data_IF_096030272165
#
_entry.id   IF_096030272165
#
_cell.length_a   1.000
_cell.length_b   1.000
_cell.length_c   1.000
_cell.angle_alpha   90.00
_cell.angle_beta   90.00
_cell.angle_gamma   90.00
#
_symmetry.space_group_name_H-M   'P 1'
#
loop_
_entity.id
_entity.type
_entity.pdbx_description
1 polymer ?
#
# COMPACT_ATOMS: atom_id res chain seq x y z
N UNK A 1 -15.55 2.63 9.20
CA UNK A 1 -14.22 2.13 10.09
C UNK A 1 -12.54 2.36 9.59
N UNK A 2 -12.23 2.06 8.18
CA UNK A 2 -10.87 2.48 7.81
C UNK A 2 -10.51 4.22 8.20
N UNK A 3 -11.42 4.82 7.72
CA UNK A 3 -11.66 6.69 7.82
C UNK A 3 -11.55 7.42 9.07
N UNK A 4 -12.36 6.72 10.33
CA UNK A 4 -12.23 6.56 11.45
C UNK A 4 -11.07 6.39 12.09
N UNK A 5 -10.65 5.28 11.84
CA UNK A 5 -9.36 4.86 12.45
C UNK A 5 -8.20 5.78 12.00
N UNK A 6 -8.25 6.14 10.94
CA UNK A 6 -7.12 7.05 10.53
C UNK A 6 -7.18 8.90 10.65
N UNK A 7 -8.67 8.67 10.87
CA UNK A 7 -8.28 10.13 11.54
C UNK A 7 -8.37 10.13 13.24
N UNK A 8 -8.29 9.24 13.67
CA UNK A 8 -7.83 8.81 15.14
C UNK A 8 -6.15 8.81 15.17
N UNK A 9 -5.91 8.48 14.24
CA UNK A 9 -3.97 8.57 14.40
C UNK A 9 -3.89 9.76 13.91
N UNK A 10 -3.98 10.65 12.93
CA UNK A 10 -3.98 11.85 12.27
C UNK A 10 -5.13 12.61 11.63
N UNK A 11 -6.02 13.58 12.96
CA UNK A 11 -7.01 13.88 12.60
C UNK A 11 -6.93 15.29 10.96
N UNK A 12 -5.50 15.36 11.15
CA UNK A 12 -5.34 16.07 9.26
C UNK A 12 -5.20 15.43 8.24
N UNK A 13 -5.36 13.83 8.11
CA UNK A 13 -5.30 12.83 7.27
C UNK A 13 -6.15 13.33 6.37
N UNK A 14 -6.23 13.47 4.79
CA UNK A 14 -7.09 13.77 3.73
C UNK A 14 -7.38 12.37 3.05
N UNK A 15 -8.80 12.26 3.01
CA UNK A 15 -9.37 11.63 2.00
C UNK A 15 -9.61 12.21 0.76
N UNK A 16 -10.41 10.70 -0.12
CA UNK A 16 -10.69 10.85 -1.53
C UNK A 16 -12.09 10.25 -1.17
N UNK A 17 -12.45 10.49 -3.32
CA UNK A 17 -14.09 10.03 -3.22
C UNK A 17 -14.17 8.72 -3.49
N UNK A 18 -15.04 7.30 -2.68
CA UNK A 18 -14.95 6.29 -3.15
C UNK A 18 -14.84 5.53 -3.71
N UNK A 19 -14.02 4.47 -4.08
CA UNK A 19 -14.35 3.69 -5.60
C UNK A 19 -15.15 2.65 -5.50
N UNK A 20 -15.55 2.59 -6.61
CA UNK A 20 -16.98 1.74 -6.37
C UNK A 20 -16.57 0.12 -7.06
N UNK A 21 -17.83 -0.98 -6.66
CA UNK A 21 -17.33 -2.25 -6.89
C UNK A 21 -16.92 -2.57 -8.47
N UNK A 22 -17.69 -1.72 -9.22
CA UNK A 22 -17.26 -1.71 -10.76
C UNK A 22 -15.04 -1.78 -11.14
N UNK A 23 -15.13 -0.11 -10.44
CA UNK A 23 -13.50 -0.07 -10.84
C UNK A 23 -12.55 -1.12 -9.81
N UNK A 24 -12.71 -1.22 -8.45
CA UNK A 24 -12.13 -2.65 -8.13
C UNK A 24 -12.30 -4.02 -9.13
N UNK A 25 -13.73 -4.34 -9.36
CA UNK A 25 -13.28 -5.39 -10.21
C UNK A 25 -12.20 -5.24 -11.31
N UNK A 26 -12.42 -3.61 -12.05
CA UNK A 26 -11.90 -3.58 -13.71
C UNK A 26 -10.39 -3.84 -12.75
N UNK A 27 -9.79 -3.09 -12.18
CA UNK A 27 -8.56 -2.85 -11.30
C UNK A 27 -7.81 -4.17 -10.90
N UNK A 28 -8.49 -5.42 -10.69
CA UNK A 28 -8.43 -7.15 -10.57
C UNK A 28 -8.04 -7.55 -11.67
N UNK A 29 -8.60 -7.28 -12.37
CA UNK A 29 -8.57 -8.06 -14.17
C UNK A 29 -7.34 -7.18 -14.89
N UNK A 30 -6.67 -6.10 -14.50
CA UNK A 30 -5.63 -5.65 -14.99
C UNK A 30 -4.84 -6.16 -14.37
N UNK A 31 -4.71 -5.87 -12.70
CA UNK A 31 -3.70 -6.96 -12.30
C UNK A 31 -3.23 -8.27 -12.80
N UNK A 32 -4.81 -9.25 -13.23
CA UNK A 32 -4.54 -10.31 -13.28
C UNK A 32 -4.68 -10.99 -11.93
N UNK A 33 -4.99 -10.43 -10.41
CA UNK A 33 -4.51 -10.99 -9.18
C UNK A 33 -5.97 -10.34 -8.41
N UNK A 34 -6.18 -11.14 -7.20
CA UNK A 34 -7.31 -10.44 -6.32
C UNK A 34 -6.15 -9.28 -5.50
N UNK A 35 -7.38 -8.23 -4.92
CA UNK A 35 -6.61 -7.15 -4.04
C UNK A 35 -7.01 -7.88 -2.56
N UNK A 36 -6.10 -7.71 -1.74
CA UNK A 36 -6.42 -8.12 0.19
C UNK A 36 -7.89 -7.63 0.14
N UNK A 37 -8.20 -8.24 1.05
CA UNK A 37 -10.01 -8.18 1.24
C UNK A 37 -9.63 -6.38 2.17
N UNK A 38 -9.23 -6.37 3.45
CA UNK A 38 -8.80 -4.91 3.78
C UNK A 38 -8.65 -3.91 3.18
N UNK A 39 -7.68 -4.27 1.70
CA UNK A 39 -6.71 -2.80 1.15
C UNK A 39 -8.77 -2.67 0.25
N UNK A 40 -9.27 -3.92 -0.29
CA UNK A 40 -10.52 -3.57 -1.06
C UNK A 40 -11.52 -2.02 -0.36
N UNK A 41 -11.63 -2.97 1.40
CA UNK A 41 -13.05 -2.18 2.13
C UNK A 41 -12.05 -0.76 2.03
N UNK A 42 -11.01 -0.48 2.37
CA UNK A 42 -10.46 0.62 2.55
C UNK A 42 -11.03 1.72 1.67
N UNK A 43 -10.84 0.89 0.30
CA UNK A 43 -10.64 2.05 -1.18
C UNK A 43 -12.28 1.94 -1.53
N UNK A 44 -13.41 1.34 -0.84
CA UNK A 44 -14.65 1.45 -1.10
C UNK A 44 -14.66 2.42 0.45
N UNK A 45 -14.31 3.03 0.95
CA UNK A 45 -14.68 3.96 2.14
C UNK A 45 -13.99 5.20 1.32
N UNK A 46 -12.30 5.12 1.00
CA UNK A 46 -11.69 6.64 0.41
C UNK A 46 -10.57 5.70 -0.54
N UNK A 47 -10.40 6.43 -1.84
CA UNK A 47 -9.32 6.19 -2.85
C UNK A 47 -8.17 6.85 -2.84
N UNK A 48 -7.54 6.07 -1.22
CA UNK A 48 -6.33 6.57 -0.85
C UNK A 48 -6.40 7.48 0.40
N UNK A 49 -5.62 7.53 0.93
CA UNK A 49 -4.59 8.05 2.17
C UNK A 49 -3.74 9.24 2.34
N UNK A 50 -3.52 10.74 2.02
CA UNK A 50 -2.86 11.18 2.51
C UNK A 50 -2.55 11.49 3.74
N UNK A 51 -1.43 10.85 4.19
CA UNK A 51 -0.53 11.87 5.71
C UNK A 51 -0.14 13.23 5.89
N UNK A 52 0.97 12.99 6.56
CA UNK A 52 1.67 14.49 7.10
C UNK A 52 2.56 14.80 5.85
N UNK A 53 3.08 16.27 5.71
CA UNK A 53 4.03 16.59 4.36
C UNK A 53 2.96 16.25 2.75
N UNK A 54 2.01 15.11 2.67
CA UNK A 54 1.27 14.91 1.37
C UNK A 54 1.93 13.64 1.52
N UNK A 55 2.23 12.37 2.30
CA UNK A 55 2.63 11.43 1.83
C UNK A 55 2.02 10.67 1.26
N UNK A 56 1.96 9.71 0.50
CA UNK A 56 0.76 8.95 0.52
C UNK A 56 0.79 7.45 0.96
N UNK A 57 0.09 7.57 2.33
CA UNK A 57 -0.29 6.47 3.22
C UNK A 57 -0.55 5.45 2.21
N UNK A 58 -1.57 5.34 1.93
CA UNK A 58 -2.30 4.76 0.90
C UNK A 58 -2.37 5.39 -0.68
N UNK A 59 -2.39 4.72 -1.27
CA UNK A 59 -2.14 5.28 -2.65
C UNK A 59 -3.58 4.98 -3.59
N UNK A 60 -3.73 5.75 -4.43
CA UNK A 60 -5.23 5.19 -5.05
C UNK A 60 -4.80 4.47 -5.84
N UNK A 61 -6.68 3.72 -5.85
CA UNK A 61 -6.27 2.72 -6.82
C UNK A 61 -5.68 2.53 -8.34
N UNK A 62 -5.49 3.50 -9.17
CA UNK A 62 -5.06 3.89 -10.13
C UNK A 62 -3.62 3.66 -10.25
N UNK A 63 -2.74 4.34 -9.15
CA UNK A 63 -1.62 3.89 -8.42
C UNK A 63 -1.10 2.88 -8.28
N UNK A 64 -2.01 1.96 -7.47
CA UNK A 64 -1.89 0.66 -7.30
C UNK A 64 -1.59 -0.31 -8.32
N UNK A 65 -2.74 -0.15 -9.18
CA UNK A 65 -2.50 -0.72 -10.21
C UNK A 65 -1.52 -0.64 -11.29
N UNK A 66 -0.70 0.71 -11.46
CA UNK A 66 -0.05 1.09 -12.38
C UNK A 66 1.37 0.89 -11.92
N UNK A 67 1.80 1.15 -10.58
CA UNK A 67 3.01 0.61 -10.17
C UNK A 67 3.53 -0.87 -9.73
N UNK A 68 2.21 -1.45 -9.07
CA UNK A 68 2.47 -2.97 -9.40
C UNK A 68 2.71 -4.27 -10.63
N UNK A 69 2.11 -3.46 -12.04
CA UNK A 69 2.28 -4.03 -13.12
C UNK A 69 3.61 -3.34 -13.50
N UNK A 70 4.30 -2.28 -13.29
CA UNK A 70 5.30 -2.27 -13.43
C UNK A 70 6.83 -2.86 -12.46
N UNK A 71 6.63 -3.01 -11.20
CA UNK A 71 7.40 -4.10 -10.61
C UNK A 71 7.48 -5.26 -11.10
N UNK A 72 6.03 -5.50 -11.50
CA UNK A 72 6.09 -6.76 -11.68
C UNK A 72 6.22 -7.59 -13.14
N UNK A 73 6.78 -6.20 -14.15
CA UNK A 73 7.32 -6.60 -15.47
C UNK A 73 8.31 -6.91 -15.54
N UNK A 74 8.39 -8.08 -15.87
CA UNK A 74 10.31 -8.60 -16.38
C UNK A 74 10.57 -7.40 -16.93
N UNK A 75 12.56 -7.64 -16.36
CA UNK A 75 12.59 -6.78 -16.91
C UNK A 75 13.23 -5.23 -16.71
N UNK A 76 11.89 -4.71 -16.15
CA UNK A 76 12.30 -3.30 -15.52
C UNK A 76 13.50 -3.23 -14.53
N UNK A 77 13.86 -4.28 -13.59
CA UNK A 77 14.85 -4.03 -12.93
C UNK A 77 15.88 -5.56 -13.05
N UNK A 78 16.24 -5.74 -13.90
CA UNK A 78 17.10 -6.61 -14.27
C UNK A 78 18.06 -7.42 -13.86
N UNK A 79 18.11 -8.18 -12.66
CA UNK A 79 19.27 -8.60 -12.04
C UNK A 79 19.06 -7.69 -10.71
N UNK A 80 18.80 -6.44 -10.46
CA UNK A 80 19.14 -5.57 -9.56
C UNK A 80 18.91 -6.25 -8.36
N UNK A 81 17.23 -6.65 -8.43
CA UNK A 81 16.41 -6.74 -6.99
C UNK A 81 15.61 -8.51 -7.38
N UNK A 82 15.56 -8.54 -5.61
CA UNK A 82 14.54 -9.82 -6.09
C UNK A 82 13.38 -9.67 -6.55
N UNK A 83 12.52 -10.80 -7.21
CA UNK A 83 11.46 -10.90 -7.80
C UNK A 83 10.36 -10.13 -7.01
N UNK A 84 9.35 -9.05 -7.51
CA UNK A 84 8.66 -8.54 -6.72
C UNK A 84 7.41 -9.25 -6.74
N UNK A 85 6.84 -10.24 -7.44
CA UNK A 85 5.68 -10.61 -7.55
C UNK A 85 4.64 -11.51 -6.51
N UNK A 86 5.55 -11.49 -5.34
CA UNK A 86 4.45 -12.10 -4.28
C UNK A 86 4.18 -10.68 -3.35
N UNK A 87 4.43 -9.55 -3.69
CA UNK A 87 4.04 -8.47 -2.95
C UNK A 87 3.04 -7.48 -3.98
N UNK A 88 2.30 -6.87 -3.21
CA UNK A 88 1.59 -6.20 -3.57
C UNK A 88 1.36 -4.60 -3.17
N UNK A 89 2.49 -3.86 -3.69
CA UNK A 89 2.40 -2.48 -3.13
C UNK A 89 1.21 -1.54 -2.93
N UNK A 90 1.30 -0.34 -1.80
CA UNK A 90 -0.17 0.16 -1.94
C UNK A 90 0.39 1.73 -1.05
N UNK A 91 1.63 1.72 -0.64
CA UNK A 91 1.54 2.96 0.22
C UNK A 91 3.48 2.97 0.00
N UNK A 92 3.58 4.36 0.71
CA UNK A 92 4.90 5.16 0.52
C UNK A 92 5.09 5.52 2.02
N UNK A 93 6.35 6.29 1.88
CA UNK A 93 6.88 6.74 3.13
C UNK A 93 7.28 8.23 2.64
N UNK A 94 7.30 8.42 1.27
CA UNK A 94 8.08 9.97 0.86
C UNK A 94 9.24 10.05 0.12
N UNK A 95 9.78 8.85 0.87
CA UNK A 95 11.36 8.94 0.49
C UNK A 95 11.88 7.67 -0.40
N UNK A 96 10.99 7.09 -0.53
CA UNK A 96 11.09 6.00 -1.80
C UNK A 96 11.51 4.66 -1.00
N UNK A 97 10.88 4.38 -0.15
CA UNK A 97 10.47 2.88 0.77
C UNK A 97 9.39 2.87 0.18
N UNK A 98 8.59 1.53 0.57
CA UNK A 98 7.15 1.10 0.01
C UNK A 98 6.89 0.25 0.52
N UNK A 99 4.81 0.13 0.79
CA UNK A 99 4.73 -0.63 1.88
C UNK A 99 3.90 -1.80 0.67
N UNK A 100 3.88 -3.10 1.27
CA UNK A 100 3.57 -4.10 0.71
C UNK A 100 2.74 -5.11 1.63
N UNK A 101 1.36 -5.58 0.47
CA UNK A 101 1.29 -7.15 1.29
C UNK A 101 1.55 -8.00 0.75
N UNK A 102 1.95 -9.18 1.24
CA UNK A 102 2.64 -10.95 0.83
C UNK A 102 0.79 -11.32 -0.02
N UNK A 103 1.19 -11.47 -1.09
CA UNK A 103 0.06 -12.08 -1.73
C UNK A 103 0.31 -13.56 -1.64
N UNK A 104 1.60 -14.10 -1.95
CA UNK A 104 1.91 -15.27 -2.04
C UNK A 104 3.21 -16.24 -0.88
N UNK A 105 2.78 -16.69 -0.16
CA UNK A 105 1.17 -17.12 0.41
C UNK A 105 0.45 -16.18 0.74
N UNK A 106 -0.36 -15.70 1.12
CA UNK A 106 -1.57 -14.76 1.06
C UNK A 106 -1.42 -14.17 2.63
N UNK A 107 -0.93 -13.22 3.31
CA UNK A 107 -0.78 -13.25 4.50
C UNK A 107 -1.56 -11.50 4.91
N UNK A 108 -2.23 -11.10 5.55
CA UNK A 108 -2.74 -10.29 6.60
C UNK A 108 -1.29 -8.58 6.59
N UNK A 109 -0.01 -9.83 7.18
CA UNK A 109 1.44 -8.57 7.54
C UNK A 109 1.83 -7.18 6.70
N UNK A 110 1.71 -6.47 6.69
CA UNK A 110 2.87 -5.40 5.61
C UNK A 110 4.32 -5.14 6.19
N UNK A 111 4.71 -5.63 5.17
CA UNK A 111 5.99 -5.34 4.24
C UNK A 111 6.56 -4.17 4.32
N UNK A 112 7.71 -3.53 4.69
CA UNK A 112 8.82 -2.47 3.81
C UNK A 112 9.51 -2.63 2.86
N UNK A 113 9.58 -2.36 1.91
CA UNK A 113 10.26 -2.34 0.95
C UNK A 113 11.40 -1.30 1.17
N UNK A 114 12.65 -1.74 1.64
CA UNK A 114 13.75 -0.36 1.73
C UNK A 114 14.39 -0.43 0.26
N UNK A 115 14.23 0.53 -0.43
CA UNK A 115 14.71 0.80 -1.82
C UNK A 115 16.34 0.72 -1.81
N UNK A 116 17.21 1.35 -0.32
CA UNK A 116 18.19 1.34 -1.01
C UNK A 116 19.37 0.19 -1.03
N UNK A 117 18.61 -0.95 -0.04
CA UNK A 117 19.27 -2.46 -0.19
C UNK A 117 18.53 -3.46 -0.45
N UNK A 118 17.35 -3.60 -0.55
CA UNK A 118 16.02 -4.41 -1.21
C UNK A 118 15.86 -4.58 0.33
N UNK A 119 16.01 -4.53 1.03
CA UNK A 119 15.44 -4.94 2.43
C UNK A 119 14.01 -5.22 2.54
N UNK A 120 13.72 -6.52 2.87
CA UNK A 120 11.51 -6.73 2.94
C UNK A 120 11.66 -7.04 4.28
N UNK A 121 11.19 -6.16 4.91
CA UNK A 121 11.37 -6.06 6.75
C UNK A 121 9.66 -6.18 7.04
N UNK A 122 9.18 -6.71 8.34
CA UNK A 122 7.94 -6.26 8.45
C UNK A 122 7.54 -5.18 9.05
N UNK A 123 6.87 -4.75 8.97
CA UNK A 123 5.98 -3.04 9.40
C UNK A 123 4.91 -3.26 10.17
N UNK A 124 4.08 -4.04 9.86
CA UNK A 124 2.41 -4.11 10.68
C UNK A 124 1.82 -5.42 10.57
N UNK A 125 1.25 -5.43 11.35
CA UNK A 125 0.40 -6.87 11.54
C UNK A 125 -1.19 -7.04 10.54
N UNK A 126 -1.29 -6.37 10.09
CA UNK A 126 -2.09 -5.63 9.19
C UNK A 126 -2.47 -4.44 9.13
N UNK A 127 -3.91 -4.11 8.21
CA UNK A 127 -4.06 -2.32 7.53
C UNK A 127 -4.34 -1.41 8.99
N UNK A 128 -4.94 -2.11 9.63
CA UNK A 128 -5.20 -0.75 10.55
C UNK A 128 -3.80 -0.78 11.24
N UNK A 129 -3.40 -1.88 11.65
CA UNK A 129 -2.23 -1.24 12.31
C UNK A 129 -1.25 -0.72 11.58
N UNK A 130 -1.02 -0.66 10.36
CA UNK A 130 -0.40 0.27 9.27
C UNK A 130 -0.52 1.68 9.66
N UNK A 131 -1.91 1.54 9.25
CA UNK A 131 -2.29 2.70 9.66
C UNK A 131 -2.49 3.65 10.75
N UNK A 132 -2.47 3.47 12.07
CA UNK A 132 -2.09 3.78 12.98
C UNK A 132 -0.66 3.92 13.50
N UNK A 133 0.07 3.04 12.81
CA UNK A 133 1.81 3.41 12.95
C UNK A 133 1.98 4.38 11.60
N UNK A 134 1.69 3.95 10.77
CA UNK A 134 2.10 5.42 9.81
C UNK A 134 1.78 6.89 9.92
N UNK A 135 0.81 6.96 10.06
CA UNK A 135 -0.29 8.16 10.40
C UNK A 135 0.14 9.04 11.76
N UNK A 136 0.03 8.11 12.81
CA UNK A 136 0.35 8.75 13.83
C UNK A 136 2.02 8.79 14.00
N UNK A 137 2.82 8.33 13.68
CA UNK A 137 4.43 7.65 13.10
C UNK A 137 5.35 9.21 12.89
N UNK A 138 6.34 9.20 13.05
CA UNK A 138 6.78 10.21 11.56
C UNK A 138 8.05 9.36 11.22
N UNK A 139 8.36 9.50 10.11
CA UNK A 139 9.95 8.89 8.99
C UNK A 139 9.96 7.87 9.26
N UNK A 140 10.86 7.70 9.78
CA UNK A 140 11.90 5.90 9.84
C UNK A 140 10.76 4.93 10.86
N UNK A 141 9.23 5.22 11.07
CA UNK A 141 8.38 4.58 12.38
C UNK A 141 8.86 2.78 12.14
N UNK A 142 8.95 2.96 11.34
CA UNK A 142 9.19 1.16 10.66
C UNK A 142 10.12 0.49 11.39
N UNK A 143 11.51 1.34 11.83
CA UNK A 143 12.54 0.91 11.94
C UNK A 143 12.74 0.86 13.59
#
# INVERSE_FOLDING_TARGET
MWKEAAAEALPEVEFRAPVDATALAEAERRLGRGLPAQLTALLMETNGMVGEYGTDVVWSLDRIVEQNLLFWSPGTFPGLYMPFDPLLFFGDNGGGDQFAFVLTPERPDIFVWDHEDDSRLWAARELEDYLHRSLAGSGDWYR
#
